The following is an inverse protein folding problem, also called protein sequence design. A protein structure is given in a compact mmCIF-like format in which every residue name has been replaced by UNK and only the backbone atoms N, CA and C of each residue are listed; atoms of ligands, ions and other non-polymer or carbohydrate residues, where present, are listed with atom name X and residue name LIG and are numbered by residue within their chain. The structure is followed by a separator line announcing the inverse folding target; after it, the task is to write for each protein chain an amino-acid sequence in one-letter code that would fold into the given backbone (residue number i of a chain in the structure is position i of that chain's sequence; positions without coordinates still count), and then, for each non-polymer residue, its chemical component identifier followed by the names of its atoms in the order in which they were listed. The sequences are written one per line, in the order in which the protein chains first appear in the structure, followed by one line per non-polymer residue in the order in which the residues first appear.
data_IF_268469462516
#
_entry.id   IF_268469462516
#
_cell.length_a   1.000
_cell.length_b   1.000
_cell.length_c   1.000
_cell.angle_alpha   90.00
_cell.angle_beta   90.00
_cell.angle_gamma   90.00
#
_symmetry.space_group_name_H-M   'P 1'
#
loop_
_entity.id
_entity.type
_entity.pdbx_description
1 polymer ?
#
# COMPACT_ATOMS: atom_id res chain seq x y z
N UNK A 1 7.59 -8.72 -30.02
CA UNK A 1 7.94 -7.80 -28.54
C UNK A 1 6.91 -8.01 -27.68
N UNK A 2 7.15 -7.55 -26.31
CA UNK A 2 6.04 -7.57 -25.20
C UNK A 2 5.77 -6.02 -24.91
N UNK A 3 4.48 -5.97 -24.80
CA UNK A 3 4.47 -4.48 -24.60
C UNK A 3 4.08 -4.28 -22.85
N UNK A 4 4.56 -3.52 -22.25
CA UNK A 4 3.92 -3.33 -20.67
C UNK A 4 3.99 -1.59 -20.12
N UNK A 5 2.47 -2.05 -19.94
CA UNK A 5 1.51 -0.56 -19.64
C UNK A 5 1.81 0.09 -18.28
N UNK A 6 2.05 1.04 -17.77
CA UNK A 6 3.11 1.50 -16.53
C UNK A 6 4.23 0.97 -16.10
N UNK A 7 5.03 2.21 -15.82
CA UNK A 7 6.35 1.82 -15.11
C UNK A 7 6.70 2.03 -13.99
N UNK A 8 5.19 1.53 -13.29
CA UNK A 8 5.16 1.39 -11.76
C UNK A 8 6.50 -0.08 -11.34
N UNK A 9 6.36 -0.36 -9.80
CA UNK A 9 7.08 -1.76 -9.56
C UNK A 9 6.41 -3.04 -9.99
N UNK A 10 5.08 -2.77 -10.39
CA UNK A 10 4.68 -4.10 -11.16
C UNK A 10 5.33 -4.12 -12.67
N UNK A 11 4.79 -3.12 -13.43
CA UNK A 11 5.41 -3.13 -14.44
C UNK A 11 7.06 -3.38 -14.87
N UNK A 12 7.56 -2.68 -13.90
CA UNK A 12 8.80 -3.23 -14.21
C UNK A 12 9.41 -4.05 -13.82
N UNK A 13 8.97 -4.98 -12.35
CA UNK A 13 9.12 -6.61 -12.53
C UNK A 13 8.84 -7.37 -13.45
N UNK A 14 7.95 -7.22 -14.34
CA UNK A 14 7.22 -7.93 -15.63
C UNK A 14 8.22 -7.69 -16.24
N UNK A 15 8.55 -6.69 -16.58
CA UNK A 15 9.59 -6.26 -17.77
C UNK A 15 11.61 -6.88 -17.45
N UNK A 16 11.45 -6.61 -16.29
CA UNK A 16 13.12 -7.49 -15.51
C UNK A 16 12.71 -8.98 -16.13
N UNK A 17 11.52 -9.65 -15.60
CA UNK A 17 11.41 -10.91 -15.75
C UNK A 17 11.03 -11.86 -17.13
N UNK A 18 10.93 -10.61 -18.21
CA UNK A 18 10.38 -10.82 -19.05
C UNK A 18 12.06 -11.32 -20.17
N UNK A 19 12.34 -9.94 -19.60
CA UNK A 19 13.86 -10.19 -20.36
C UNK A 19 14.65 -10.97 -20.09
N UNK A 20 14.43 -11.16 -18.47
CA UNK A 20 15.50 -12.48 -18.17
C UNK A 20 15.22 -14.08 -18.95
N UNK A 21 14.04 -13.75 -19.37
CA UNK A 21 13.16 -15.37 -19.90
C UNK A 21 13.41 -15.34 -21.57
N UNK A 22 14.33 -14.03 -22.03
CA UNK A 22 14.68 -13.50 -23.55
C UNK A 22 13.75 -12.90 -24.08
N UNK A 23 12.74 -11.79 -23.87
CA UNK A 23 12.42 -11.33 -24.59
C UNK A 23 12.38 -10.34 -24.33
N UNK A 24 11.91 -9.74 -26.08
CA UNK A 24 12.56 -8.36 -25.55
C UNK A 24 10.87 -7.53 -25.84
N UNK A 25 11.00 -6.41 -24.66
CA UNK A 25 9.94 -5.69 -24.08
C UNK A 25 10.25 -4.60 -23.96
N UNK A 26 8.85 -3.88 -24.16
CA UNK A 26 9.20 -2.13 -24.17
C UNK A 26 8.01 -2.14 -23.05
N UNK A 27 8.37 -1.24 -21.99
CA UNK A 27 7.49 -0.26 -21.18
C UNK A 27 7.03 1.09 -21.20
N UNK A 28 5.72 1.35 -21.40
CA UNK A 28 5.14 2.61 -21.24
C UNK A 28 4.81 2.94 -20.10
N UNK A 29 5.24 4.44 -19.77
CA UNK A 29 4.69 5.21 -18.85
C UNK A 29 4.16 6.73 -19.41
N UNK A 30 3.21 7.02 -18.51
CA UNK A 30 2.19 8.05 -19.21
C UNK A 30 2.69 9.17 -18.42
N UNK A 31 3.31 9.05 -17.14
CA UNK A 31 4.07 10.33 -16.41
C UNK A 31 5.43 10.24 -16.67
N UNK A 32 6.12 11.60 -16.72
CA UNK A 32 7.19 11.89 -16.37
C UNK A 32 8.72 11.04 -15.27
N UNK A 33 8.03 10.21 -14.50
CA UNK A 33 8.89 9.85 -13.40
C UNK A 33 8.00 7.92 -13.60
N UNK A 34 9.06 7.23 -12.49
CA UNK A 34 9.04 6.22 -12.43
C UNK A 34 8.55 6.30 -10.69
N UNK A 35 7.86 4.56 -10.87
CA UNK A 35 7.87 4.04 -9.13
C UNK A 35 5.75 4.07 -8.79
N UNK A 36 5.00 4.53 -9.75
CA UNK A 36 3.68 5.06 -9.53
C UNK A 36 3.48 5.06 -8.19
N UNK A 37 2.75 4.32 -7.66
CA UNK A 37 2.20 4.73 -6.05
C UNK A 37 4.25 4.72 -5.04
N UNK A 38 4.76 4.41 -5.35
CA UNK A 38 6.29 4.52 -4.97
C UNK A 38 6.97 5.74 -5.34
N UNK A 39 6.40 6.70 -6.08
CA UNK A 39 6.54 7.88 -6.14
C UNK A 39 7.27 9.10 -4.75
N UNK A 40 7.96 9.68 -5.22
CA UNK A 40 8.42 10.38 -4.15
C UNK A 40 8.71 11.72 -4.06
N UNK A 41 8.93 12.88 -3.11
CA UNK A 41 9.27 13.74 -2.96
C UNK A 41 10.84 13.90 -2.75
N UNK A 42 11.44 15.20 -3.10
CA UNK A 42 12.39 15.51 -2.64
C UNK A 42 12.93 16.03 -1.21
N UNK A 43 13.89 15.77 -0.56
CA UNK A 43 13.97 16.35 0.79
C UNK A 43 15.13 16.81 1.08
N UNK A 44 15.86 17.23 1.68
CA UNK A 44 16.94 17.85 2.33
C UNK A 44 17.98 17.09 2.77
N UNK A 45 17.47 15.43 2.46
CA UNK A 45 18.59 14.08 1.91
C UNK A 45 18.09 13.35 1.20
N UNK A 46 17.15 11.55 1.78
CA UNK A 46 16.74 10.74 1.03
C UNK A 46 15.72 11.63 0.25
N UNK A 47 15.19 11.02 -0.46
CA UNK A 47 13.42 11.39 -1.32
C UNK A 47 13.14 10.39 -0.09
N UNK A 48 11.85 11.21 -0.01
CA UNK A 48 10.83 10.58 0.65
C UNK A 48 9.51 9.82 -0.14
N UNK A 49 8.83 8.87 0.03
CA UNK A 49 7.64 8.33 -0.88
C UNK A 49 6.30 9.69 -0.37
N UNK A 50 5.86 9.91 -1.64
CA UNK A 50 4.54 10.27 -1.58
C UNK A 50 3.22 9.97 -0.77
N UNK A 51 3.27 8.57 -0.58
CA UNK A 51 2.94 7.78 0.67
C UNK A 51 3.33 6.93 1.11
N UNK A 52 2.87 6.93 2.65
CA UNK A 52 4.08 5.79 3.14
C UNK A 52 3.54 4.47 3.19
N UNK A 53 5.14 3.67 2.96
CA UNK A 53 5.41 2.81 2.51
C UNK A 53 6.35 1.98 3.99
N UNK A 54 6.14 0.75 4.38
CA UNK A 54 7.27 -0.17 4.71
C UNK A 54 7.39 -1.27 3.98
N UNK A 55 7.83 -2.41 4.63
CA UNK A 55 8.32 -3.83 4.48
C UNK A 55 8.00 -4.92 5.34
N UNK A 56 7.52 -5.80 5.23
CA UNK A 56 7.26 -6.87 6.54
C UNK A 56 8.52 -7.82 5.90
N UNK A 57 8.84 -8.62 6.95
CA UNK A 57 9.81 -9.81 6.98
C UNK A 57 9.04 -10.89 5.86
N UNK A 58 7.89 -11.27 5.73
CA UNK A 58 7.14 -12.23 4.83
C UNK A 58 7.12 -11.12 3.96
N UNK A 59 7.52 -10.78 3.41
CA UNK A 59 7.54 -10.08 2.00
C UNK A 59 8.95 -10.61 1.53
N UNK A 60 9.02 -11.77 1.12
CA UNK A 60 10.14 -12.54 0.74
C UNK A 60 10.66 -12.08 -0.82
N UNK A 61 10.00 -12.21 -1.72
CA UNK A 61 9.80 -12.02 -3.22
C UNK A 61 10.45 -10.19 -3.67
N UNK A 62 10.16 -9.25 -2.33
CA UNK A 62 11.04 -8.05 -3.06
C UNK A 62 11.67 -7.82 -2.07
N UNK A 63 12.23 -8.60 -1.52
CA UNK A 63 13.51 -8.59 -1.00
C UNK A 63 14.67 -9.28 -1.28
N UNK A 64 14.63 -10.44 -2.16
CA UNK A 64 15.07 -11.54 -2.97
C UNK A 64 14.89 -10.56 -4.48
N UNK A 65 14.15 -9.52 -4.85
CA UNK A 65 14.28 -9.17 -6.11
C UNK A 65 15.69 -7.89 -5.57
N UNK A 66 15.36 -6.97 -4.70
CA UNK A 66 16.48 -6.77 -3.98
C UNK A 66 17.71 -6.86 -4.07
N UNK A 67 17.95 -7.75 -3.68
CA UNK A 67 19.65 -9.10 -3.51
C UNK A 67 20.00 -9.25 -4.97
N UNK A 68 18.68 -10.05 -5.76
CA UNK A 68 19.00 -9.90 -7.84
C UNK A 68 19.77 -8.67 -7.78
N UNK A 69 18.80 -7.24 -7.93
CA UNK A 69 19.65 -6.40 -8.69
C UNK A 69 20.77 -5.69 -7.69
N UNK A 70 21.43 -6.95 -6.97
CA UNK A 70 22.61 -5.84 -6.00
C UNK A 70 22.09 -4.51 -4.78
N UNK A 71 21.11 -4.19 -4.44
CA UNK A 71 20.08 -3.49 -3.60
C UNK A 71 20.09 -3.85 -2.42
N UNK A 72 19.81 -5.19 -2.07
CA UNK A 72 19.13 -5.55 -0.80
C UNK A 72 20.39 -5.71 0.60
N UNK A 73 21.79 -5.00 0.17
CA UNK A 73 22.19 -4.82 1.07
C UNK A 73 21.82 -3.26 2.21
N UNK A 74 20.89 -2.30 1.12
CA UNK A 74 20.21 -1.11 1.53
C UNK A 74 18.64 -1.39 2.22
N UNK A 75 18.42 -2.87 2.41
CA UNK A 75 17.23 -3.10 3.14
C UNK A 75 17.68 -2.94 4.75
N UNK A 76 17.01 -1.77 5.30
CA UNK A 76 17.00 -1.90 6.81
C UNK A 76 15.78 -2.48 7.69
N UNK A 77 16.23 -3.84 8.62
CA UNK A 77 15.29 -3.85 9.59
C UNK A 77 14.87 -3.40 10.58
N UNK A 78 14.23 -1.92 11.36
CA UNK A 78 14.21 -1.40 12.45
C UNK A 78 12.91 -1.48 13.39
N UNK A 79 13.18 -1.00 13.80
CA UNK A 79 12.12 -1.14 15.08
C UNK A 79 10.52 0.15 14.77
N UNK A 80 9.64 -0.38 14.72
CA UNK A 80 8.77 0.60 14.62
C UNK A 80 7.66 0.93 15.49
N UNK A 81 7.91 2.03 15.89
CA UNK A 81 6.85 2.75 17.61
C UNK A 81 6.13 2.80 17.25
N UNK A 82 4.34 2.27 18.05
CA UNK A 82 3.26 2.79 17.54
C UNK A 82 2.87 2.69 19.05
N UNK A 83 1.73 3.95 18.69
CA UNK A 83 0.91 4.46 20.32
C UNK A 83 -0.81 4.34 19.82
N UNK A 84 -1.41 4.96 20.76
CA UNK A 84 -2.84 4.73 20.55
C UNK A 84 -2.70 6.14 21.00
N UNK A 85 -3.61 7.54 21.10
CA UNK A 85 -3.79 8.72 21.07
C UNK A 85 -4.96 9.01 21.63
N UNK A 86 -5.66 9.29 22.89
CA UNK A 86 -6.76 9.25 23.58
C UNK A 86 -6.75 10.05 24.54
N UNK A 87 -7.50 10.74 24.69
CA UNK A 87 -7.51 11.84 26.21
C UNK A 87 -6.50 12.72 25.99
N UNK A 88 -5.57 13.28 25.12
CA UNK A 88 -5.19 14.28 25.18
C UNK A 88 -3.67 13.45 25.55
N UNK A 89 -3.21 12.51 25.83
CA UNK A 89 -2.48 11.24 26.03
C UNK A 89 -1.80 10.51 24.96
N UNK A 90 -0.20 9.98 24.75
CA UNK A 90 0.40 8.96 23.63
C UNK A 90 0.31 8.16 25.05
N UNK A 91 -0.51 6.82 24.57
CA UNK A 91 -0.06 5.52 24.99
C UNK A 91 0.96 4.98 24.27
N UNK A 92 1.74 4.41 24.48
CA UNK A 92 2.77 3.28 23.74
C UNK A 92 2.10 2.25 23.95
N UNK A 93 1.60 0.83 22.82
CA UNK A 93 1.22 0.06 22.66
C UNK A 93 2.20 -1.37 22.43
N UNK A 94 3.96 -1.10 22.09
CA UNK A 94 4.68 -2.18 21.84
C UNK A 94 4.83 -3.25 22.80
N UNK A 95 5.01 -2.72 23.76
CA UNK A 95 5.16 -3.59 24.55
C UNK A 95 4.10 -4.71 25.72
N UNK A 96 4.34 -5.46 26.01
CA UNK A 96 3.25 -6.19 26.58
C UNK A 96 2.68 -5.43 28.34
N UNK A 97 3.74 -4.70 29.20
CA UNK A 97 3.40 -3.86 29.82
C UNK A 97 2.65 -2.25 29.61
N UNK A 98 2.85 -1.91 28.62
CA UNK A 98 2.44 -0.86 27.61
C UNK A 98 1.07 -0.77 27.69
N UNK A 99 1.08 -2.22 26.79
CA UNK A 99 -0.33 -2.68 26.93
C UNK A 99 -1.45 -2.81 27.86
N UNK A 100 -0.61 -3.40 28.86
CA UNK A 100 -1.16 -3.91 30.12
C UNK A 100 -1.67 -2.50 30.93
N UNK A 101 -0.80 -1.08 31.41
CA UNK A 101 -0.90 -0.09 31.03
C UNK A 101 -1.72 0.61 30.87
N UNK A 102 -2.67 0.22 29.99
CA UNK A 102 -3.15 0.95 28.61
C UNK A 102 -4.52 1.62 29.51
N UNK A 103 -5.26 2.33 30.07
CA UNK A 103 -6.26 2.33 31.00
C UNK A 103 -7.89 2.08 30.22
N UNK A 104 -7.81 2.33 28.70
CA UNK A 104 -9.20 1.89 28.29
C UNK A 104 -9.43 0.47 28.03
N UNK A 105 -8.64 -0.44 28.40
CA UNK A 105 -8.71 -2.01 28.19
C UNK A 105 -9.06 -2.48 29.90
N UNK A 106 -9.81 -3.49 29.77
CA UNK A 106 -9.44 -3.94 31.46
C UNK A 106 -9.01 -5.29 31.06
N UNK A 107 -8.26 -5.79 32.06
CA UNK A 107 -7.34 -6.83 31.41
C UNK A 107 -8.03 -8.46 31.06
N UNK A 108 -9.19 -8.13 30.68
CA UNK A 108 -10.22 -9.59 29.80
C UNK A 108 -10.08 -9.29 28.32
N UNK A 109 -9.94 -7.88 28.12
CA UNK A 109 -9.88 -6.98 27.02
C UNK A 109 -8.80 -7.01 26.45
N UNK A 110 -7.22 -6.86 27.16
CA UNK A 110 -6.23 -6.68 27.26
C UNK A 110 -5.76 -8.51 26.68
N UNK A 111 -6.34 -9.65 27.20
CA UNK A 111 -6.08 -10.67 27.25
C UNK A 111 -6.79 -11.53 26.07
N UNK A 112 -7.89 -10.68 25.31
CA UNK A 112 -9.13 -11.28 24.55
C UNK A 112 -7.75 -10.79 23.25
N UNK A 113 -7.71 -9.34 23.25
CA UNK A 113 -6.62 -8.76 21.85
C UNK A 113 -5.37 -9.30 21.68
N UNK A 114 -4.77 -9.82 22.74
CA UNK A 114 -3.30 -10.37 22.62
C UNK A 114 -3.38 -12.25 22.07
N UNK A 115 -4.62 -12.54 22.30
CA UNK A 115 -4.85 -13.90 22.06
C UNK A 115 -5.11 -13.61 20.10
N UNK A 116 -6.06 -13.02 19.85
CA UNK A 116 -6.52 -12.93 18.70
C UNK A 116 -4.81 -12.27 17.84
N UNK A 117 -3.54 -11.40 18.28
CA UNK A 117 -2.97 -10.91 17.65
C UNK A 117 -2.03 -11.59 17.83
N UNK A 118 -1.64 -12.64 18.92
CA UNK A 118 -1.22 -13.55 18.71
C UNK A 118 -1.12 -15.19 17.86
N UNK A 119 -2.45 -14.94 17.06
CA UNK A 119 -3.05 -16.03 16.10
C UNK A 119 -3.58 -17.08 16.53
N UNK A 120 -4.02 -17.11 18.45
CA UNK A 120 -4.63 -17.93 19.26
C UNK A 120 -5.73 -18.05 19.30
N UNK A 121 -6.90 -19.05 18.88
CA UNK A 121 -8.26 -18.84 19.21
C UNK A 121 -8.24 -19.84 20.47
N UNK A 122 -8.89 -19.07 21.27
CA UNK A 122 -9.68 -19.39 22.96
C UNK A 122 -11.08 -19.77 23.16
N UNK A 123 -11.89 -19.40 22.20
CA UNK A 123 -13.52 -19.12 21.96
C UNK A 123 -13.59 -20.78 22.90
N UNK A 124 -13.37 -21.57 22.15
CA UNK A 124 -13.69 -23.41 22.47
C UNK A 124 -13.16 -23.30 23.72
N UNK A 125 -12.43 -22.75 24.66
CA UNK A 125 -11.56 -22.81 25.92
C UNK A 125 -10.82 -24.10 25.89
N UNK A 126 -10.55 -24.48 24.56
CA UNK A 126 -9.03 -24.90 23.92
C UNK A 126 -8.29 -24.03 23.45
N UNK A 127 -7.04 -23.76 23.67
CA UNK A 127 -6.10 -23.09 22.75
C UNK A 127 -5.86 -23.41 21.14
N UNK A 128 -6.54 -23.07 20.47
CA UNK A 128 -6.19 -23.45 18.93
C UNK A 128 -5.03 -22.35 18.18
N UNK A 129 -4.38 -22.83 17.25
CA UNK A 129 -3.24 -21.87 17.22
C UNK A 129 -2.47 -22.08 15.75
N UNK A 130 -3.78 -22.46 14.67
CA UNK A 130 -4.06 -23.12 13.42
C UNK A 130 -5.53 -22.34 12.70
N UNK A 131 -5.95 -21.95 13.49
CA UNK A 131 -7.50 -21.19 13.72
C UNK A 131 -7.47 -20.01 12.09
N UNK A 132 -6.65 -19.65 12.17
CA UNK A 132 -6.27 -18.45 10.80
C UNK A 132 -5.10 -18.60 10.63
N UNK A 133 -5.42 -20.16 9.74
CA UNK A 133 -4.43 -20.21 9.15
C UNK A 133 -4.31 -20.15 7.23
N UNK A 134 -5.81 -20.36 7.22
CA UNK A 134 -6.50 -20.02 5.93
C UNK A 134 -6.75 -18.83 5.85
N UNK A 135 -6.57 -17.31 5.26
CA UNK A 135 -6.95 -16.52 5.83
C UNK A 135 -8.58 -16.39 4.29
N UNK A 136 -8.19 -17.08 3.29
CA UNK A 136 -9.63 -17.54 2.79
C UNK A 136 -11.15 -18.03 3.19
N UNK A 137 -10.86 -18.80 4.33
CA UNK A 137 -11.72 -19.24 5.04
C UNK A 137 -12.44 -18.22 5.54
N UNK A 138 -12.19 -16.64 5.80
CA UNK A 138 -12.83 -15.85 6.54
C UNK A 138 -13.07 -14.85 5.62
N UNK A 139 -13.12 -15.21 4.64
CA UNK A 139 -13.57 -13.74 3.30
C UNK A 139 -14.87 -13.37 3.42
N UNK A 140 -15.75 -14.20 3.58
CA UNK A 140 -17.65 -13.74 3.56
C UNK A 140 -17.46 -13.43 5.01
N UNK A 141 -17.01 -13.70 5.88
CA UNK A 141 -17.14 -13.28 7.49
C UNK A 141 -17.00 -11.55 7.47
N UNK A 142 -18.21 -10.70 8.17
CA UNK A 142 -18.05 -9.33 8.59
C UNK A 142 -17.20 -9.07 9.44
N UNK A 143 -15.88 -8.21 9.15
CA UNK A 143 -15.29 -7.95 10.29
C UNK A 143 -15.59 -7.45 11.64
N UNK A 144 -16.49 -6.65 11.98
CA UNK A 144 -17.52 -6.71 12.93
C UNK A 144 -18.27 -7.67 13.57
N UNK A 145 -18.78 -8.77 12.86
CA UNK A 145 -18.78 -10.37 13.61
C UNK A 145 -17.55 -11.09 14.20
N UNK A 146 -16.63 -11.26 13.32
CA UNK A 146 -15.37 -11.60 14.15
C UNK A 146 -14.80 -10.99 14.77
N UNK A 147 -15.07 -9.70 14.80
CA UNK A 147 -14.17 -8.87 16.42
C UNK A 147 -14.78 -9.16 17.60
N UNK A 148 -16.36 -8.98 17.42
CA UNK A 148 -16.58 -9.23 18.47
C UNK A 148 -16.84 -10.85 18.94
N UNK A 149 -17.13 -11.71 18.19
CA UNK A 149 -16.61 -13.17 18.32
C UNK A 149 -15.81 -13.14 19.18
N UNK A 150 -14.08 -12.96 18.50
CA UNK A 150 -12.61 -13.38 18.91
C UNK A 150 -12.35 -12.13 20.10
N UNK A 151 -13.12 -11.42 20.13
CA UNK A 151 -12.34 -10.10 21.35
C UNK A 151 -13.56 -9.98 22.05
N UNK A 152 -13.70 -8.82 22.80
CA UNK A 152 -15.09 -8.37 23.15
C UNK A 152 -15.55 -7.51 22.89
N UNK A 153 -16.68 -6.55 23.65
CA UNK A 153 -17.50 -5.50 22.40
C UNK A 153 -16.60 -4.35 22.77
N UNK A 154 -16.35 -4.14 24.30
CA UNK A 154 -15.25 -3.16 24.57
C UNK A 154 -14.33 -3.36 23.60
N UNK A 155 -13.25 -4.03 23.07
CA UNK A 155 -12.10 -3.92 22.29
C UNK A 155 -12.67 -3.74 21.06
N UNK A 156 -13.43 -3.85 20.34
CA UNK A 156 -14.54 -3.74 19.24
C UNK A 156 -14.56 -2.35 19.12
N UNK A 157 -15.57 -1.68 19.93
CA UNK A 157 -16.41 -0.61 20.00
C UNK A 157 -15.03 0.72 20.52
N UNK A 158 -13.91 0.46 21.09
CA UNK A 158 -13.18 1.12 22.07
C UNK A 158 -11.63 1.33 21.09
N UNK A 159 -11.02 0.16 20.58
CA UNK A 159 -9.94 -0.10 19.89
C UNK A 159 -9.80 -0.22 18.16
N UNK A 160 -10.77 -1.30 18.03
CA UNK A 160 -11.00 -1.54 16.24
C UNK A 160 -11.99 -0.39 15.92
N UNK A 161 -13.50 -0.34 15.90
CA UNK A 161 -13.99 0.07 15.31
C UNK A 161 -13.20 1.66 15.22
N UNK A 162 -13.09 3.10 15.48
CA UNK A 162 -12.45 3.96 15.81
C UNK A 162 -11.15 3.88 14.17
N UNK A 163 -10.59 2.91 14.06
CA UNK A 163 -9.21 2.36 13.29
C UNK A 163 -10.18 2.02 11.77
N UNK A 164 -10.97 1.19 12.09
CA UNK A 164 -11.89 0.65 10.69
C UNK A 164 -12.68 1.70 9.99
N UNK A 165 -12.98 3.03 11.06
CA UNK A 165 -13.60 4.12 10.54
C UNK A 165 -12.62 5.25 10.42
N UNK A 166 -11.80 5.25 10.36
CA UNK A 166 -10.37 5.58 10.18
C UNK A 166 -10.17 5.84 8.38
N UNK A 167 -10.07 3.86 8.52
CA UNK A 167 -9.56 3.72 7.32
C UNK A 167 -10.61 3.14 6.03
N UNK A 168 -11.86 2.86 6.52
CA UNK A 168 -12.79 2.66 5.60
C UNK A 168 -13.71 3.07 5.58
N UNK A 169 -13.94 4.52 5.98
CA UNK A 169 -15.27 5.23 6.42
C UNK A 169 -16.64 4.47 6.41
N UNK A 170 -17.54 5.03 5.51
CA UNK A 170 -19.10 4.13 5.66
C UNK A 170 -18.65 3.00 4.72
N UNK A 171 -17.78 2.46 4.25
CA UNK A 171 -17.41 1.01 3.57
C UNK A 171 -17.00 0.00 4.80
N UNK A 172 -16.98 0.68 6.47
CA UNK A 172 -16.29 0.00 7.11
C UNK A 172 -17.16 -1.68 7.56
N UNK A 173 -18.61 -1.64 7.03
CA UNK A 173 -19.24 -2.36 7.57
C UNK A 173 -19.23 -3.38 6.10
N UNK A 174 -18.57 -3.44 4.87
CA UNK A 174 -18.75 -4.62 3.91
C UNK A 174 -17.31 -5.07 4.09
N UNK A 175 -16.31 -4.74 4.41
CA UNK A 175 -14.98 -5.07 5.03
C UNK A 175 -15.14 -6.71 5.66
N UNK A 176 -14.24 -7.49 5.04
CA UNK A 176 -14.41 -9.01 5.10
C UNK A 176 -13.44 -8.58 6.43
N UNK A 177 -13.37 -10.31 7.32
CA UNK A 177 -12.42 -10.28 8.37
C UNK A 177 -10.84 -10.72 7.75
N UNK A 178 -10.70 -11.55 6.64
CA UNK A 178 -9.94 -12.16 6.10
C UNK A 178 -8.84 -10.85 6.28
N UNK A 179 -9.00 -9.64 6.07
CA UNK A 179 -8.02 -8.68 5.56
C UNK A 179 -7.68 -8.23 6.64
N UNK A 180 -8.17 -8.22 7.81
CA UNK A 180 -8.01 -7.88 9.17
C UNK A 180 -6.68 -9.05 9.77
N UNK A 181 -7.07 -10.50 9.23
CA UNK A 181 -6.31 -11.56 9.87
C UNK A 181 -5.19 -11.11 8.88
N UNK A 182 -4.95 -10.66 7.66
CA UNK A 182 -4.07 -11.00 6.64
C UNK A 182 -3.06 -9.75 7.37
N UNK A 183 -3.37 -8.35 7.78
CA UNK A 183 -2.85 -7.47 8.73
C UNK A 183 -2.07 -8.15 9.84
N UNK A 184 -2.72 -8.68 10.79
CA UNK A 184 -1.98 -9.29 11.71
C UNK A 184 -1.28 -10.04 11.34
N UNK A 185 -1.73 -11.09 10.43
CA UNK A 185 0.19 -11.83 9.74
C UNK A 185 0.90 -11.22 8.81
N UNK A 186 0.82 -10.21 8.48
CA UNK A 186 1.69 -9.34 7.61
C UNK A 186 2.75 -8.05 8.69
N UNK A 187 2.05 -7.92 9.91
CA UNK A 187 2.59 -7.44 10.82
C UNK A 187 3.06 -8.24 12.35
N UNK A 188 3.05 -9.95 11.77
CA UNK A 188 3.34 -10.61 13.15
C UNK A 188 4.49 -10.76 13.23
N UNK A 189 5.33 -9.99 12.51
CA UNK A 189 7.03 -10.35 12.87
C UNK A 189 6.95 -8.91 13.94
N UNK A 190 6.84 -9.49 15.50
CA UNK A 190 7.45 -8.49 16.03
C UNK A 190 8.09 -9.07 17.34
N UNK A 191 9.23 -8.23 17.73
CA UNK A 191 10.36 -8.24 18.99
C UNK A 191 9.41 -8.23 20.61
N UNK A 192 9.14 -9.25 20.76
CA UNK A 192 8.38 -9.68 21.97
C UNK A 192 8.19 -8.03 23.26
N UNK A 193 9.67 -7.44 23.36
CA UNK A 193 10.22 -6.83 23.92
C UNK A 193 10.61 -5.27 23.12
N UNK A 194 10.67 -5.17 22.25
CA UNK A 194 11.10 -3.70 21.31
C UNK A 194 9.90 -3.56 20.70
N UNK A 195 9.09 -4.11 20.15
CA UNK A 195 7.65 -3.77 19.44
C UNK A 195 7.97 -4.02 18.11
N UNK A 196 7.54 -3.83 16.75
CA UNK A 196 7.29 -4.19 15.71
C UNK A 196 8.41 -4.21 14.86
N UNK A 197 8.86 -4.92 13.99
CA UNK A 197 9.93 -5.19 12.91
C UNK A 197 9.99 -4.85 11.82
N UNK A 198 9.75 -3.66 11.29
CA UNK A 198 9.66 -3.24 9.97
C UNK A 198 10.78 -3.22 8.96
N UNK A 199 10.98 -3.21 7.67
CA UNK A 199 11.51 -3.01 6.51
C UNK A 199 11.65 -1.55 5.91
N UNK A 200 12.91 -1.09 6.09
CA UNK A 200 12.81 0.19 5.00
C UNK A 200 13.96 0.28 3.63
N UNK A 201 14.12 0.96 3.01
CA UNK A 201 15.34 1.13 2.39
C UNK A 201 16.57 2.27 2.38
N UNK A 202 17.42 2.43 2.67
CA UNK A 202 18.42 3.24 2.74
C UNK A 202 18.72 3.85 1.71
N UNK A 203 18.39 5.25 1.38
CA UNK A 203 17.54 6.01 0.30
C UNK A 203 16.39 6.16 -0.14
N UNK A 204 15.51 5.39 0.36
CA UNK A 204 13.84 5.43 -0.06
C UNK A 204 13.71 4.31 -0.66
N UNK A 205 12.48 4.14 -1.22
CA UNK A 205 11.99 3.07 -2.09
C UNK A 205 12.23 3.63 -3.55
N UNK A 206 12.55 4.60 -3.82
CA UNK A 206 13.31 4.59 -5.12
C UNK A 206 14.39 4.04 -6.00
N UNK A 207 15.73 3.64 -4.41
CA UNK A 207 16.32 2.86 -4.57
C UNK A 207 16.19 1.56 -5.46
N UNK A 208 15.52 0.83 -5.35
CA UNK A 208 14.46 -0.51 -5.69
C UNK A 208 14.51 0.13 -7.10
N UNK A 209 13.26 1.14 -7.45
CA UNK A 209 13.07 1.58 -8.41
C UNK A 209 13.96 1.63 -9.58
N UNK A 210 14.80 3.06 -9.12
CA UNK A 210 16.18 3.35 -10.27
C UNK A 210 16.62 1.70 -10.30
N UNK A 211 17.56 0.74 -9.67
CA UNK A 211 17.92 -0.49 -9.95
C UNK A 211 17.18 -1.25 -10.50
N UNK A 212 15.32 -1.35 -10.18
CA UNK A 212 15.03 -2.18 -11.79
C UNK A 212 15.20 -1.11 -12.90
N UNK A 213 15.11 -0.14 -13.14
CA UNK A 213 14.78 0.80 -14.63
C UNK A 213 16.63 0.94 -15.08
N UNK A 214 17.16 0.90 -14.13
CA UNK A 214 18.62 0.18 -14.96
C UNK A 214 19.15 -1.12 -15.32
N UNK A 215 18.16 -1.87 -14.54
CA UNK A 215 17.91 -3.38 -14.91
C UNK A 215 17.39 -4.10 -16.52
N UNK A 216 16.32 -3.12 -16.53
CA UNK A 216 15.47 -3.19 -17.58
C UNK A 216 16.21 -2.17 -18.68
N UNK A 217 17.08 -1.47 -18.93
CA UNK A 217 17.61 -0.81 -19.32
C UNK A 217 16.50 0.47 -19.81
N UNK A 218 17.11 2.34 -19.97
CA UNK A 218 15.94 2.94 -20.36
C UNK A 218 15.78 2.96 -21.83
N UNK A 219 16.81 2.67 -22.44
CA UNK A 219 15.92 2.79 -24.08
C UNK A 219 14.79 1.60 -24.38
N UNK A 220 14.49 0.76 -23.20
CA UNK A 220 13.25 0.05 -23.13
C UNK A 220 12.31 1.05 -22.74
N UNK A 221 12.31 1.80 -22.06
CA UNK A 221 11.06 2.62 -20.96
C UNK A 221 10.76 3.86 -21.85
N UNK A 222 9.50 4.16 -22.50
CA UNK A 222 9.57 5.58 -22.86
C UNK A 222 8.55 5.57 -21.28
N UNK A 223 8.52 6.68 -20.65
CA UNK A 223 7.61 8.06 -20.55
C UNK A 223 7.21 9.38 -21.16
N UNK A 224 6.53 9.70 -20.18
CA UNK A 224 5.47 10.55 -20.93
C UNK A 224 4.49 9.92 -22.26
N UNK A 225 4.58 8.90 -22.07
CA UNK A 225 4.04 8.26 -22.89
C UNK A 225 2.42 7.46 -22.65
N UNK A 226 1.58 7.28 -23.01
CA UNK A 226 0.41 6.90 -22.88
C UNK A 226 -0.24 6.34 -23.80
N UNK A 227 -0.15 4.90 -23.32
CA UNK A 227 -0.89 4.24 -24.07
C UNK A 227 -2.61 4.19 -24.43
N UNK A 228 -3.03 4.37 -25.17
CA UNK A 228 -4.00 4.63 -25.99
C UNK A 228 -5.08 3.51 -26.42
N UNK A 229 -4.75 2.39 -26.70
CA UNK A 229 -5.07 1.61 -27.65
C UNK A 229 -4.65 0.47 -27.57
N UNK A 230 -5.16 -1.05 -27.53
CA UNK A 230 -4.74 -1.89 -27.60
C UNK A 230 -5.86 -2.91 -29.01
N UNK A 231 -4.81 -3.01 -30.13
CA UNK A 231 -5.60 -3.89 -31.10
C UNK A 231 -5.41 -5.44 -31.33
N UNK A 232 -6.88 -5.99 -31.04
CA UNK A 232 -6.90 -7.42 -31.27
C UNK A 232 -7.71 -7.69 -32.85
N UNK A 233 -6.49 -8.61 -33.21
CA UNK A 233 -6.76 -9.31 -34.57
C UNK A 233 -6.78 -10.95 -34.48
N UNK A 234 -7.90 -11.63 -34.66
CA UNK A 234 -7.97 -12.99 -35.03
C UNK A 234 -8.06 -13.25 -33.42
N UNK A 235 -8.45 -12.79 -32.81
CA UNK A 235 -8.63 -13.17 -30.77
C UNK A 235 -7.10 -13.20 -30.36
N UNK A 236 -5.99 -12.63 -30.46
CA UNK A 236 -4.95 -12.26 -30.41
C UNK A 236 -4.48 -10.54 -30.24
N UNK A 237 -3.93 -10.53 -29.37
CA UNK A 237 -3.20 -9.14 -29.29
C UNK A 237 -2.06 -8.68 -30.57
N UNK A 238 -2.31 -8.12 -31.97
CA UNK A 238 -1.29 -7.82 -32.67
C UNK A 238 -0.89 -6.34 -32.40
N UNK A 239 -0.85 -5.43 -31.66
CA UNK A 239 -0.50 -4.01 -31.37
C UNK A 239 -0.95 -3.05 -30.36
N UNK A 240 0.20 -2.35 -30.22
CA UNK A 240 -0.25 -1.54 -28.86
C UNK A 240 -0.60 0.79 -29.62
N UNK A 241 -1.03 0.76 -29.58
CA UNK A 241 -0.70 2.26 -29.83
C UNK A 241 -0.68 2.88 -28.70
N UNK A 242 -0.05 4.40 -28.50
CA UNK A 242 0.81 5.07 -27.57
C UNK A 242 0.55 6.50 -28.25
N UNK A 243 0.97 7.29 -27.38
CA UNK A 243 0.28 9.06 -27.26
C UNK A 243 1.72 9.01 -26.71
N UNK A 244 2.27 10.14 -27.16
CA UNK A 244 3.42 11.27 -26.18
C UNK A 244 3.84 12.25 -27.20
N UNK A 245 3.88 13.27 -26.61
CA UNK A 245 3.75 14.80 -26.89
C UNK A 245 2.74 14.72 -28.07
N UNK A 246 1.34 14.57 -27.93
CA UNK A 246 0.53 14.71 -29.31
C UNK A 246 0.31 13.94 -30.20
N UNK A 247 1.46 13.05 -30.74
CA UNK A 247 1.96 12.37 -31.62
C UNK A 247 1.52 10.88 -31.35
N UNK A 248 1.26 10.02 -31.84
CA UNK A 248 0.35 8.66 -31.93
C UNK A 248 0.97 7.99 -32.92
N UNK A 249 1.87 6.85 -32.13
CA UNK A 249 2.49 5.76 -32.45
C UNK A 249 2.31 4.33 -32.08
N UNK A 250 2.20 3.13 -33.35
CA UNK A 250 1.86 1.58 -32.98
C UNK A 250 3.16 1.24 -33.19
N UNK A 251 2.82 -0.18 -31.77
CA UNK A 251 4.51 -0.65 -32.02
C UNK A 251 3.52 -2.29 -32.18
N UNK A 252 4.01 -3.51 -32.93
CA UNK A 252 3.70 -4.89 -33.09
C UNK A 252 3.87 -5.32 -31.94
N UNK A 253 2.88 -6.29 -31.14
CA UNK A 253 3.29 -6.50 -29.90
C UNK A 253 2.73 -8.41 -29.79
N UNK A 254 3.01 -9.14 -29.42
CA UNK A 254 2.76 -10.56 -29.33
C UNK A 254 2.05 -10.67 -28.00
N UNK A 255 2.37 -10.11 -26.92
CA UNK A 255 1.53 -10.16 -25.42
C UNK A 255 1.65 -8.39 -25.02
N UNK A 256 0.73 -8.38 -24.13
CA UNK A 256 0.60 -6.94 -23.78
C UNK A 256 0.84 -7.20 -22.06
N UNK A 257 1.26 -6.96 -20.67
CA UNK A 257 0.87 -6.95 -19.58
C UNK A 257 0.21 -5.55 -19.11
N UNK A 258 -0.53 -5.58 -18.72
CA UNK A 258 -1.66 -4.24 -18.00
C UNK A 258 -1.03 -3.89 -16.82
N UNK A 259 -0.27 -3.24 -16.04
CA UNK A 259 0.28 -2.91 -14.88
C UNK A 259 -0.35 -1.69 -14.22
N UNK A 260 -1.20 -1.38 -14.57
CA UNK A 260 -1.85 0.26 -14.44
C UNK A 260 -3.25 -0.41 -13.55
N UNK A 261 -3.76 1.13 -13.35
CA UNK A 261 -5.22 0.52 -12.18
C UNK A 261 -5.59 0.55 -12.86
N UNK A 262 -6.86 -0.59 -12.39
CA UNK A 262 -8.18 -1.08 -13.46
C UNK A 262 -9.09 -0.50 -14.54
N UNK A 263 -9.07 1.06 -14.28
CA UNK A 263 -9.94 1.74 -15.22
C UNK A 263 -8.94 2.07 -16.44
N UNK A 264 -7.64 2.14 -16.53
CA UNK A 264 -6.72 1.78 -17.60
C UNK A 264 -7.16 0.22 -18.80
N UNK A 265 -6.86 -0.92 -17.53
CA UNK A 265 -7.36 -1.72 -18.00
C UNK A 265 -8.71 -1.73 -18.62
N UNK A 266 -9.74 -1.79 -18.39
CA UNK A 266 -11.26 -1.28 -18.62
C UNK A 266 -10.99 -0.44 -20.11
N UNK A 267 -10.92 0.97 -19.88
CA UNK A 267 -10.08 1.68 -21.06
C UNK A 267 -9.70 0.51 -22.28
N UNK A 268 -8.93 0.19 -22.22
CA UNK A 268 -8.41 -0.62 -23.48
C UNK A 268 -8.75 -1.97 -23.87
N UNK A 269 -9.26 -2.44 -22.89
CA UNK A 269 -9.68 -4.36 -22.88
C UNK A 269 -10.79 -3.86 -23.15
N UNK A 270 -12.44 -3.45 -22.32
CA UNK A 270 -13.58 -3.28 -21.71
C UNK A 270 -13.81 -4.71 -20.76
N UNK A 271 -12.83 -5.22 -20.44
CA UNK A 271 -12.93 -6.10 -18.87
C UNK A 271 -13.22 -5.24 -17.94
N UNK A 272 -14.47 -5.98 -17.39
CA UNK A 272 -14.87 -4.77 -16.23
C UNK A 272 -13.93 -5.27 -14.77
N UNK A 273 -13.92 -3.99 -13.93
CA UNK A 273 -13.22 -4.53 -12.58
C UNK A 273 -14.25 -4.49 -11.48
N UNK A 274 -14.77 -5.22 -11.03
CA UNK A 274 -15.68 -5.16 -9.92
C UNK A 274 -15.00 -4.71 -8.45
N UNK A 275 -13.91 -4.49 -8.18
CA UNK A 275 -13.31 -4.42 -6.53
C UNK A 275 -13.59 -2.74 -6.82
N UNK A 276 -13.83 -2.08 -5.93
CA UNK A 276 -13.72 -0.91 -5.71
C UNK A 276 -13.09 -0.77 -4.93
N UNK A 277 -12.28 0.86 -5.36
CA UNK A 277 -10.91 1.24 -4.57
C UNK A 277 -11.58 2.78 -3.34
N UNK A 278 -10.73 3.04 -2.38
CA UNK A 278 -10.88 3.86 -1.88
C UNK A 278 -9.78 4.76 -2.40
N UNK A 279 -9.79 6.00 -2.32
CA UNK A 279 -8.74 7.50 -2.73
C UNK A 279 -8.19 7.35 -1.65
N UNK A 280 -7.16 8.11 -1.46
CA UNK A 280 -6.40 9.11 -0.45
C UNK A 280 -5.97 10.45 -0.85
N UNK A 281 -6.54 11.26 0.31
CA UNK A 281 -5.77 12.45 0.22
C UNK A 281 -4.40 12.10 1.55
N UNK A 282 -3.08 12.52 1.25
CA UNK A 282 -2.20 12.39 1.37
C UNK A 282 -1.39 13.52 1.69
N UNK A 283 -0.75 14.31 3.19
CA UNK A 283 0.29 15.45 2.85
C UNK A 283 1.56 14.66 3.66
N UNK A 284 2.52 15.07 3.00
CA UNK A 284 3.88 15.26 3.79
C UNK A 284 4.15 16.19 4.21
N UNK A 285 4.25 16.69 5.77
CA UNK A 285 4.89 18.14 6.45
C UNK A 285 6.33 18.28 6.78
N UNK A 286 7.24 19.01 6.99
CA UNK A 286 8.52 19.28 7.64
C UNK A 286 8.41 19.94 8.87
N UNK A 287 9.19 19.75 9.91
CA UNK A 287 9.24 20.69 10.74
C UNK A 287 10.80 20.35 11.37
N UNK A 288 10.66 21.34 12.11
CA UNK A 288 12.30 21.96 12.65
C UNK A 288 12.80 20.59 14.14
N UNK A 289 11.38 20.51 14.53
CA UNK A 289 11.28 19.71 16.00
C UNK A 289 10.24 18.61 15.84
N UNK A 290 10.45 17.65 16.30
CA UNK A 290 10.16 16.67 16.70
C UNK A 290 8.60 16.94 18.06
N UNK A 291 7.32 16.13 17.22
CA UNK A 291 5.86 16.86 18.04
C UNK A 291 5.91 15.33 18.79
N UNK A 292 6.22 14.02 18.54
CA UNK A 292 5.87 12.55 19.62
C UNK A 292 7.55 12.59 19.31
N UNK A 293 7.78 10.63 20.36
CA UNK A 293 9.08 9.32 19.97
C UNK A 293 7.86 8.59 19.42
N UNK A 294 7.31 8.72 18.49
CA UNK A 294 6.14 7.45 18.11
C UNK A 294 6.26 7.42 16.43
N UNK A 295 6.49 6.87 15.54
CA UNK A 295 6.71 6.51 14.57
C UNK A 295 5.04 6.30 13.80
N UNK A 296 4.17 5.37 13.64
CA UNK A 296 2.81 5.39 13.58
C UNK A 296 2.02 5.86 15.05
N UNK A 297 1.11 6.49 15.11
CA UNK A 297 0.50 7.54 16.18
C UNK A 297 -1.54 6.97 15.45
N UNK A 298 -1.91 6.17 16.04
CA UNK A 298 -3.42 5.99 15.75
C UNK A 298 -4.49 7.23 16.89
N UNK A 299 -5.46 7.50 16.54
CA UNK A 299 -5.92 8.64 17.30
C UNK A 299 -7.03 8.18 17.06
N UNK A 300 -7.64 8.36 18.34
CA UNK A 300 -9.28 7.73 19.05
C UNK A 300 -9.79 9.46 19.12
N UNK A 301 -9.31 10.53 19.39
CA UNK A 301 -9.44 11.97 19.65
C UNK A 301 -10.17 12.45 18.21
N UNK A 302 -11.00 13.16 18.28
CA UNK A 302 -11.33 14.46 17.23
C UNK A 302 -10.16 14.54 15.87
N UNK A 303 -9.61 13.70 14.92
CA UNK A 303 -8.51 14.67 13.93
C UNK A 303 -9.58 14.49 12.40
N UNK A 304 -8.98 15.78 11.74
CA UNK A 304 -9.13 15.84 10.47
C UNK A 304 -8.76 14.60 9.66
N UNK A 305 -7.81 13.95 9.87
CA UNK A 305 -7.03 12.76 9.35
C UNK A 305 -7.42 11.27 10.11
N UNK A 306 -7.16 10.51 9.40
CA UNK A 306 -7.21 9.09 9.66
C UNK A 306 -5.65 8.43 10.44
N UNK A 307 -5.06 8.91 9.88
CA UNK A 307 -3.61 8.59 9.91
C UNK A 307 -2.62 9.72 10.17
N UNK A 308 -1.62 9.26 11.24
CA UNK A 308 -0.53 10.53 11.50
C UNK A 308 0.98 9.32 11.83
N UNK A 309 1.27 9.39 10.76
CA UNK A 309 2.92 9.25 10.86
C UNK A 309 4.25 9.85 11.14
N UNK A 310 4.88 10.05 11.88
CA UNK A 310 6.06 10.34 12.42
C UNK A 310 7.19 9.54 11.50
N UNK A 311 7.05 9.91 10.44
CA UNK A 311 8.18 9.30 9.53
C UNK A 311 9.84 8.82 10.53
N UNK A 312 10.35 10.04 10.87
CA UNK A 312 11.80 10.18 11.26
C UNK A 312 12.17 9.96 12.26
N UNK A 313 10.76 8.83 13.30
CA UNK A 313 10.88 8.01 14.19
C UNK A 313 11.24 6.92 14.07
N UNK A 314 11.30 6.68 12.50
CA UNK A 314 11.33 5.52 11.89
C UNK A 314 12.53 5.27 11.36
N UNK A 315 12.44 6.21 10.51
CA UNK A 315 13.89 6.45 9.75
C UNK A 315 14.56 7.78 10.39
N UNK A 316 15.74 7.85 10.73
CA UNK A 316 16.52 9.09 11.67
C UNK A 316 16.28 10.17 11.00
N UNK A 317 16.18 11.31 11.37
CA UNK A 317 16.19 12.85 10.91
C UNK A 317 17.72 13.38 10.11
N UNK A 318 18.57 12.72 10.52
CA UNK A 318 19.76 12.63 9.87
C UNK A 318 19.64 12.44 8.07
N UNK A 319 19.21 11.00 7.92
CA UNK A 319 18.69 10.82 6.57
C UNK A 319 17.91 12.01 5.37
N UNK A 320 17.08 12.72 6.70
CA UNK A 320 16.55 14.26 5.92
C UNK A 320 16.93 15.24 5.93
N UNK A 321 18.32 15.71 6.36
CA UNK A 321 18.63 16.98 6.53
C UNK A 321 18.83 17.64 8.14
N UNK A 322 17.99 16.59 9.12
CA UNK A 322 17.88 16.80 10.28
C UNK A 322 16.23 17.26 10.48
N UNK A 323 15.62 17.23 9.14
CA UNK A 323 14.04 17.82 9.60
C UNK A 323 13.28 16.52 10.18
N UNK A 324 12.52 16.65 10.43
CA UNK A 324 11.33 15.82 11.08
C UNK A 324 10.04 15.47 10.18
N UNK A 325 9.78 14.49 9.74
CA UNK A 325 9.02 13.96 8.39
C UNK A 325 7.92 13.89 8.99
N UNK A 326 6.56 13.65 8.31
CA UNK A 326 5.17 13.27 9.21
C UNK A 326 4.24 13.43 8.14
N UNK A 327 3.53 11.86 7.90
CA UNK A 327 1.99 11.88 6.91
C UNK A 327 1.06 12.44 7.50
N UNK A 328 0.40 12.78 7.31
CA UNK A 328 -0.94 12.77 7.21
C UNK A 328 -1.64 12.08 6.24
N UNK A 329 -2.60 11.25 6.34
CA UNK A 329 -3.83 11.01 5.40
C UNK A 329 -5.23 10.51 5.98
N UNK A 330 -5.92 10.82 5.28
CA UNK A 330 -7.48 10.23 5.12
C UNK A 330 -7.40 9.18 3.78
N UNK A 331 -8.59 8.12 3.70
CA UNK A 331 -9.03 7.82 3.21
C UNK A 331 -10.69 8.46 2.16
N UNK A 332 -10.83 7.91 1.12
CA UNK A 332 -12.22 9.06 0.61
C UNK A 332 -12.65 7.39 -0.52
N UNK A 333 -14.22 7.50 0.27
CA UNK A 333 -14.56 6.13 -0.66
C UNK A 333 -15.46 6.96 -1.54
N UNK A 334 -15.69 8.07 -1.62
CA UNK A 334 -16.58 9.02 -3.17
C UNK A 334 -15.86 10.46 -3.76
N UNK A 335 -16.05 10.39 -4.40
CA UNK A 335 -15.25 11.80 -5.30
C UNK A 335 -16.09 13.20 -4.58
N UNK A 336 -16.80 12.62 -4.62
CA UNK A 336 -18.35 13.90 -3.68
C UNK A 336 -17.59 14.29 -2.28
N UNK A 337 -17.42 13.80 -1.65
CA UNK A 337 -16.92 13.74 -0.17
C UNK A 337 -16.22 15.18 -0.29
N UNK A 338 -16.34 15.92 1.13
CA UNK A 338 -15.83 17.25 1.03
C UNK A 338 -13.78 17.20 0.91
N UNK A 339 -13.79 16.62 1.62
CA UNK A 339 -12.09 16.32 1.70
C UNK A 339 -11.44 16.29 0.61
N UNK A 340 -12.30 15.60 -0.98
CA UNK A 340 -11.85 15.52 -2.16
C UNK A 340 -11.92 16.53 -3.09
N UNK A 341 -13.46 16.96 -2.54
CA UNK A 341 -13.11 18.63 -3.23
C UNK A 341 -12.47 19.65 -2.84
N UNK A 342 -11.91 19.69 -1.39
CA UNK A 342 -10.80 20.77 -1.28
C UNK A 342 -9.99 20.79 -2.19
N UNK A 343 -9.33 22.18 -2.55
CA UNK A 343 -7.73 22.63 -2.59
C UNK A 343 -7.00 21.98 -1.92
N UNK A 344 -5.99 22.22 -2.68
CA UNK A 344 -4.74 21.07 -1.17
C UNK A 344 -3.95 21.87 -0.92
N UNK A 345 -4.34 23.85 -0.68
CA UNK A 345 -3.99 24.86 0.23
C UNK A 345 -5.16 24.65 1.95
N UNK A 346 -6.53 24.29 1.50
CA UNK A 346 -7.13 24.16 2.28
C UNK A 346 -7.61 22.97 3.40
N UNK A 347 -6.88 21.61 2.51
CA UNK A 347 -6.82 20.66 3.29
C UNK A 347 -5.28 20.62 3.92
N UNK A 348 -4.01 21.37 3.65
CA UNK A 348 -2.89 21.59 4.38
C UNK A 348 -3.18 22.37 5.42
N UNK A 349 -3.81 23.57 5.42
CA UNK A 349 -4.95 24.55 6.65
C UNK A 349 -5.56 23.28 7.38
N UNK A 350 -6.17 22.30 7.04
CA UNK A 350 -7.44 22.31 7.75
C UNK A 350 -6.60 20.75 9.03
N UNK A 351 -5.45 20.40 8.00
CA UNK A 351 -4.95 19.45 8.64
C UNK A 351 -3.45 20.16 9.83
N UNK A 352 -2.65 21.22 9.27
CA UNK A 352 -2.22 21.77 10.40
C UNK A 352 -3.02 22.56 11.73
N UNK A 353 -4.53 22.64 11.57
CA UNK A 353 -5.28 22.74 12.34
C UNK A 353 -5.45 22.12 13.24
N UNK A 354 -5.83 20.76 12.69
CA UNK A 354 -5.89 19.40 13.40
C UNK A 354 -4.96 19.18 14.13
N UNK A 355 -3.32 19.14 13.64
CA UNK A 355 -2.00 18.75 14.28
C UNK A 355 -2.01 19.99 15.54
N UNK A 356 -2.77 21.65 15.19
CA UNK A 356 -2.14 22.04 16.42
C UNK A 356 -3.08 21.72 17.76
N UNK A 357 -4.50 21.14 17.39
CA UNK A 357 -5.01 21.06 18.37
C UNK A 357 -4.53 19.91 18.78
N UNK A 358 -4.00 18.87 18.67
CA UNK A 358 -4.15 17.54 19.23
C UNK A 358 -2.20 17.78 20.17
N UNK A 359 -1.53 18.53 19.77
CA UNK A 359 -0.06 19.01 19.96
C UNK A 359 0.07 20.46 20.33
N UNK A 360 -0.16 20.53 21.23
CA UNK A 360 -0.35 22.04 22.18
C UNK A 360 1.64 22.50 21.53
N UNK A 361 2.04 22.31 21.36
CA UNK A 361 3.53 22.46 21.53
C UNK A 361 4.32 22.60 19.90
N UNK A 362 2.92 22.10 18.87
CA UNK A 362 3.82 22.45 17.86
C UNK A 362 3.44 24.44 17.37
N UNK A 363 4.19 24.65 16.92
CA UNK A 363 3.97 26.44 16.39
C UNK A 363 4.08 25.86 15.06
N UNK A 364 3.03 26.04 13.96
CA UNK A 364 3.51 26.57 12.76
C UNK A 364 4.70 27.40 11.90
N UNK A 365 5.32 28.05 13.00
CA UNK A 365 6.86 28.96 12.22
C UNK A 365 7.47 27.80 12.17
N UNK A 366 7.33 26.64 12.78
CA UNK A 366 8.35 25.76 12.61
C UNK A 366 8.46 24.80 11.64
N UNK A 367 7.26 24.44 11.04
CA UNK A 367 7.25 24.10 9.40
C UNK A 367 7.89 25.25 8.16
N UNK A 368 8.39 24.07 7.50
CA UNK A 368 9.38 23.95 6.84
C UNK A 368 8.54 24.02 5.31
N UNK A 369 8.06 22.88 5.10
CA UNK A 369 7.27 23.13 3.85
C UNK A 369 6.13 21.78 4.43
N UNK A 370 5.05 21.48 3.23
CA UNK A 370 3.54 20.85 3.06
C UNK A 370 3.47 20.48 1.86
N UNK A 371 3.58 19.61 1.37
CA UNK A 371 2.74 18.98 0.05
C UNK A 371 2.20 17.66 0.19
N UNK A 372 0.78 17.93 -1.04
CA UNK A 372 -0.41 17.13 -0.47
C UNK A 372 -0.46 16.50 -2.46
N UNK A 373 -0.94 15.52 -2.02
CA UNK A 373 -0.85 14.09 -2.72
C UNK A 373 -2.54 14.00 -3.14
N UNK A 374 -3.13 13.60 -4.35
CA UNK A 374 -4.20 12.95 -4.21
C UNK A 374 -4.29 11.32 -4.81
N UNK A 375 -4.86 10.55 -4.80
CA UNK A 375 -5.06 9.73 -5.75
C UNK A 375 -6.58 8.78 -5.79
N UNK A 376 -7.19 8.69 -6.21
CA UNK A 376 -8.91 8.33 -6.06
C UNK A 376 -8.47 6.52 -6.33
N UNK A 377 -7.69 5.96 -6.22
CA UNK A 377 -7.76 4.64 -6.00
C UNK A 377 -6.03 3.94 -5.60
N UNK A 378 -6.02 4.02 -4.40
CA UNK A 378 -5.29 3.83 -3.68
C UNK A 378 -5.12 2.31 -2.71
N UNK A 379 -5.68 2.15 -2.71
CA UNK A 379 -6.29 0.58 -1.93
C UNK A 379 -7.82 0.35 -2.12
N UNK A 380 -7.29 -1.20 -2.72
CA UNK A 380 -9.00 -1.98 -2.51
C UNK A 380 -9.99 -2.13 -1.34
N UNK A 381 -11.10 -1.81 -1.73
CA UNK A 381 -12.36 -2.41 -0.49
C UNK A 381 -11.99 -3.88 -0.31
N UNK A 382 -11.49 -4.24 0.62
CA UNK A 382 -11.48 -5.63 0.98
C UNK A 382 -13.06 -6.04 1.55
N UNK A 383 -13.71 -6.09 0.70
CA UNK A 383 -15.10 -6.52 1.28
C UNK A 383 -15.53 -8.07 0.99
N UNK A 384 -16.42 -8.81 1.49
CA UNK A 384 -16.92 -9.79 1.42
C UNK A 384 -17.00 -10.46 -0.14
N UNK A 385 -16.84 -11.74 -0.36
CA UNK A 385 -16.69 -12.35 -1.56
C UNK A 385 -15.52 -11.20 -2.60
N UNK A 386 -14.02 -11.06 -1.83
CA UNK A 386 -13.16 -10.09 -2.93
C UNK A 386 -12.64 -11.31 -3.64
N UNK A 387 -12.68 -12.96 -3.47
CA UNK A 387 -11.47 -13.34 -4.68
C UNK A 387 -12.56 -13.82 -5.46
N UNK A 388 -13.74 -13.51 -5.55
CA UNK A 388 -14.55 -13.58 -6.94
C UNK A 388 -14.95 -12.60 -7.99
N UNK A 389 -13.93 -11.60 -7.10
CA UNK A 389 -13.96 -10.18 -8.06
C UNK A 389 -12.21 -9.94 -8.62
N UNK A 390 -11.66 -10.82 -7.72
CA UNK A 390 -10.26 -10.56 -8.34
C UNK A 390 -9.89 -10.81 -9.82
N UNK A 391 -9.35 -10.01 -10.40
CA UNK A 391 -8.71 -10.18 -12.06
C UNK A 391 -8.00 -10.62 -12.50
N UNK A 392 -8.12 -11.90 -13.50
CA UNK A 392 -7.35 -13.25 -13.45
C UNK A 392 -5.97 -12.32 -14.18
N UNK A 393 -4.70 -13.10 -14.36
CA UNK A 393 -3.47 -12.63 -14.53
C UNK A 393 -3.38 -12.58 -16.12
N UNK A 394 -4.46 -13.85 -16.70
CA UNK A 394 -4.36 -13.80 -18.01
C UNK A 394 -5.89 -13.47 -18.23
N UNK A 395 -5.75 -13.17 -19.72
CA UNK A 395 -7.29 -12.72 -20.12
C UNK A 395 -7.76 -13.35 -21.66
N UNK A 396 -6.77 -13.83 -21.80
CA UNK A 396 -7.22 -14.42 -22.86
C UNK A 396 -8.68 -15.31 -22.96
N UNK A 397 -9.09 -15.81 -22.38
CA UNK A 397 -10.53 -16.03 -22.63
C UNK A 397 -11.52 -15.34 -22.69
N UNK A 398 -11.50 -14.18 -21.24
CA UNK A 398 -11.82 -12.40 -21.16
C UNK A 398 -12.11 -11.63 -22.95
N UNK A 399 -10.62 -11.62 -23.07
CA UNK A 399 -10.31 -10.25 -23.63
C UNK A 399 -9.80 -10.65 -25.26
N UNK A 400 -8.71 -11.26 -25.09
CA UNK A 400 -7.84 -12.22 -26.17
C UNK A 400 -7.01 -12.75 -25.61
N UNK A 401 -5.95 -13.68 -26.53
CA UNK A 401 -4.74 -14.55 -26.16
C UNK A 401 -3.61 -13.15 -26.25
N UNK A 402 -3.04 -12.84 -24.96
CA UNK A 402 -1.57 -12.04 -25.32
C UNK A 402 -1.85 -11.25 -24.05
N UNK A 403 -3.05 -10.99 -23.61
CA UNK A 403 -3.24 -9.58 -22.43
C UNK A 403 -3.51 -10.12 -21.25
N UNK A 404 -2.76 -9.81 -20.47
CA UNK A 404 -2.10 -9.93 -19.39
C UNK A 404 -2.18 -8.80 -18.18
N UNK A 405 -2.47 -9.14 -16.75
CA UNK A 405 -2.92 -7.80 -15.88
C UNK A 405 -2.16 -8.23 -14.74
N UNK A 406 -1.44 -7.15 -14.00
CA UNK A 406 -0.60 -7.35 -13.26
C UNK A 406 -0.84 -6.38 -11.91
N UNK A 407 -2.17 -5.27 -12.42
CA UNK A 407 -2.35 -4.45 -11.74
C UNK A 407 -3.00 -4.75 -10.16
N UNK A 408 -3.39 -4.02 -9.38
CA UNK A 408 -3.60 -3.66 -7.68
C UNK A 408 -4.69 -4.87 -7.57
N UNK A 409 -6.20 -5.22 -8.67
CA UNK A 409 -6.86 -5.66 -8.38
C UNK A 409 -6.52 -7.36 -8.77
N UNK A 410 -5.35 -7.77 -9.07
CA UNK A 410 -4.94 -9.23 -9.36
C UNK A 410 -4.55 -9.90 -7.77
N UNK A 411 -4.60 -11.36 -7.67
CA UNK A 411 -4.36 -11.99 -6.38
C UNK A 411 -3.37 -11.59 -5.75
N UNK A 412 -2.24 -11.33 -5.86
CA UNK A 412 -1.10 -11.07 -5.31
C UNK A 412 -1.39 -9.75 -4.47
N UNK A 413 -2.40 -9.43 -4.62
CA UNK A 413 -2.67 -7.68 -3.66
C UNK A 413 -3.87 -8.42 -2.31
N UNK A 414 -4.17 -9.87 -2.63
CA UNK A 414 -5.10 -9.95 -1.46
C UNK A 414 -4.03 -10.93 -0.20
N UNK A 415 -5.08 -10.58 1.05
CA UNK A 415 -5.79 -9.91 1.73
C UNK A 415 -5.68 -8.20 1.99
N UNK A 416 -3.89 -7.84 2.00
CA UNK A 416 -3.59 -6.78 1.85
C UNK A 416 -2.65 -6.42 0.58
N UNK A 417 -2.85 -5.12 0.37
CA UNK A 417 -2.12 -4.67 -0.86
C UNK A 417 -0.43 -4.20 -0.62
N UNK A 418 0.39 -4.33 -1.20
CA UNK A 418 1.86 -4.45 -0.85
C UNK A 418 2.68 -4.40 -2.32
N UNK A 419 4.18 -3.53 -1.94
CA UNK A 419 4.62 -3.31 -2.71
C UNK A 419 5.25 -5.11 -2.93
N UNK A 420 4.96 -6.19 -2.43
CA UNK A 420 5.74 -7.25 -2.69
C UNK A 420 4.54 -7.80 -3.64
N UNK A 421 3.48 -7.70 -3.46
CA UNK A 421 2.44 -7.96 -4.47
C UNK A 421 2.27 -7.71 -5.62
N UNK A 422 3.00 -5.96 -5.70
CA UNK A 422 2.98 -5.57 -7.34
C UNK A 422 4.03 -6.52 -7.76
N UNK A 423 5.24 -6.62 -7.26
CA UNK A 423 6.72 -7.64 -7.96
C UNK A 423 5.93 -8.72 -8.52
N UNK A 424 5.11 -10.00 -7.17
CA UNK A 424 4.81 -11.31 -7.10
C UNK A 424 3.81 -11.05 -8.72
N UNK A 425 2.95 -10.15 -8.95
CA UNK A 425 1.65 -10.08 -10.04
C UNK A 425 2.22 -9.75 -11.48
N UNK A 426 3.77 -8.88 -11.65
CA UNK A 426 4.75 -8.48 -12.34
C UNK A 426 5.27 -9.71 -12.59
N UNK A 427 5.80 -10.66 -11.73
CA UNK A 427 6.56 -11.94 -12.04
C UNK A 427 5.49 -12.82 -12.81
N UNK A 428 4.26 -13.19 -11.94
CA UNK A 428 3.06 -14.10 -12.37
C UNK A 428 2.88 -14.08 -13.95
N UNK A 429 2.23 -12.90 -14.11
CA UNK A 429 2.46 -12.39 -15.94
C UNK A 429 3.37 -12.85 -16.69
N UNK A 430 4.60 -12.56 -16.64
CA UNK A 430 5.75 -12.90 -16.63
C UNK A 430 5.97 -13.99 -17.13
N UNK A 431 5.83 -14.88 -16.15
CA UNK A 431 6.31 -16.29 -16.14
C UNK A 431 5.17 -17.29 -16.54
N UNK A 432 3.81 -16.05 -16.76
CA UNK A 432 2.69 -17.10 -18.00
C UNK A 432 3.15 -16.99 -19.37
N UNK A 433 3.75 -15.54 -19.64
CA UNK A 433 3.83 -15.46 -20.78
C UNK A 433 5.30 -16.32 -21.52
N UNK A 434 5.65 -16.52 -20.84
CA UNK A 434 6.99 -17.72 -20.75
C UNK A 434 6.50 -19.10 -20.87
N UNK A 435 5.56 -19.53 -20.62
CA UNK A 435 4.78 -20.77 -20.68
C UNK A 435 4.41 -20.96 -22.02
N UNK A 436 3.62 -19.86 -22.55
CA UNK A 436 3.18 -20.21 -23.63
C UNK A 436 3.60 -20.34 -24.84
N UNK A 437 4.94 -20.50 -24.78
CA UNK A 437 5.72 -20.34 -25.94
C UNK A 437 6.02 -22.47 -26.12
#
# INVERSE_FOLDING_TARGET
MIGVVGGGIAGLAAAYRLQQRGHEVRVFEASDGFGGLAATYETAGDPLEVYYHHLSKSEETIVDLAEELGVGDHIEWRVGKNAYYVDGVVHPLDKPWEILAYPHLSLYDTFRLAMLTMEVDVRSGIPSFDTYDDLEAFEDVPIRDFLLEHTTRHVYENFWEPLLEAKFGSRAADVSAAWLLGRIKFRGERDLLRGEILGYVDGGFAVLVEALVDAVGRENIETGTRVTELAVEGGAVESVTVESDDERSTYDCEAVVVATMPNVLESLTGYPCEIDFQGTVCSVFSTERSLTETYWLNIADDAPFGVFIEHTNFVPPERYGGEHLYYLASYVQDPGEELWQRSDSEVERRWLEGVSRLFPQFDRNDLNWIETARNPRTAPVYERGYLDMVVPYDLGEDVADGVYYAGMASRAQYPERSLNGAVVAGFECADRIARSE
#
